data_IF_795967526998
#
_entry.id   IF_795967526998
#
_cell.length_a   1.000
_cell.length_b   1.000
_cell.length_c   1.000
_cell.angle_alpha   90.00
_cell.angle_beta   90.00
_cell.angle_gamma   90.00
#
_symmetry.space_group_name_H-M   'P 1'
#
loop_
_entity.id
_entity.type
_entity.pdbx_description
1 polymer ?
#
# COMPACT_ATOMS: atom_id res chain seq x y z
N UNK A 1 -6.90 16.69 -7.39
CA UNK A 1 -7.42 15.11 -7.52
C UNK A 1 -8.63 15.15 -7.81
N UNK A 2 -9.36 14.53 -9.33
CA UNK A 2 -10.70 14.62 -9.70
C UNK A 2 -10.70 13.01 -9.74
N UNK A 3 -11.83 12.28 -8.38
CA UNK A 3 -12.00 11.30 -8.37
C UNK A 3 -13.08 10.95 -9.11
N UNK A 4 -12.72 9.73 -10.25
CA UNK A 4 -13.35 9.12 -11.28
C UNK A 4 -13.48 7.54 -11.32
N UNK A 5 -15.24 7.32 -11.67
CA UNK A 5 -15.51 6.08 -11.55
C UNK A 5 -14.48 4.91 -12.32
N UNK A 6 -13.77 3.74 -12.07
CA UNK A 6 -13.26 3.26 -12.96
C UNK A 6 -13.92 2.69 -14.09
N UNK A 7 -13.34 2.40 -14.95
CA UNK A 7 -13.58 2.47 -16.33
C UNK A 7 -14.01 0.77 -16.50
N UNK A 8 -13.61 -0.08 -15.47
CA UNK A 8 -13.49 -1.73 -15.22
C UNK A 8 -14.99 -1.48 -14.87
N UNK A 9 -16.06 -0.44 -14.33
CA UNK A 9 -16.72 -0.73 -13.40
C UNK A 9 -18.31 -0.37 -14.17
N UNK A 10 -19.03 -1.73 -14.02
CA UNK A 10 -19.58 -2.17 -15.43
C UNK A 10 -21.46 -1.54 -14.84
N UNK A 11 -21.64 -1.02 -13.94
CA UNK A 11 -23.00 -0.55 -13.03
C UNK A 11 -22.49 0.67 -11.69
N UNK A 12 -23.66 0.66 -11.07
CA UNK A 12 -23.91 1.77 -10.15
C UNK A 12 -23.79 0.80 -8.56
N UNK A 13 -22.68 0.14 -8.16
CA UNK A 13 -22.52 -0.47 -6.87
C UNK A 13 -22.88 0.39 -5.86
N UNK A 14 -22.99 1.86 -5.69
CA UNK A 14 -23.33 2.60 -4.49
C UNK A 14 -22.19 2.32 -3.51
N UNK A 15 -20.61 2.09 -3.65
CA UNK A 15 -19.89 1.60 -3.09
C UNK A 15 -18.78 2.41 -1.99
N UNK A 16 -19.20 3.72 -1.81
CA UNK A 16 -18.98 5.20 -1.35
C UNK A 16 -17.23 4.54 -1.38
N UNK A 17 -16.85 4.82 -2.54
CA UNK A 17 -15.68 3.97 -2.43
C UNK A 17 -14.97 3.08 -2.21
N UNK A 18 -15.50 1.92 -1.92
CA UNK A 18 -15.34 0.70 -1.40
C UNK A 18 -14.87 -0.04 -3.00
N UNK A 19 -13.97 -0.77 -3.08
CA UNK A 19 -13.68 -1.79 -4.33
C UNK A 19 -14.89 -2.78 -4.90
N UNK A 20 -15.18 -2.53 -5.57
CA UNK A 20 -16.39 -3.35 -7.34
C UNK A 20 -16.17 -4.61 -6.44
N UNK A 21 -15.15 -4.94 -6.85
CA UNK A 21 -14.36 -6.49 -6.51
C UNK A 21 -15.08 -7.24 -5.58
N UNK A 22 -14.76 -6.25 -4.14
CA UNK A 22 -15.07 -6.90 -3.00
C UNK A 22 -16.44 -6.73 -2.78
N UNK A 23 -16.93 -5.87 -2.92
CA UNK A 23 -18.47 -5.83 -2.47
C UNK A 23 -19.42 -6.91 -3.75
N UNK A 24 -19.06 -7.19 -4.93
CA UNK A 24 -19.42 -8.70 -5.75
C UNK A 24 -19.52 -9.67 -4.90
N UNK A 25 -17.96 -10.02 -4.39
CA UNK A 25 -17.54 -10.84 -4.13
C UNK A 25 -18.32 -10.98 -2.43
N UNK A 26 -18.20 -10.29 -1.45
CA UNK A 26 -19.20 -9.97 -0.08
C UNK A 26 -20.26 -10.79 -0.52
N UNK A 27 -21.33 -9.75 -1.80
CA UNK A 27 -22.90 -10.11 -2.30
C UNK A 27 -22.69 -11.69 -2.72
N UNK A 28 -21.67 -12.28 -2.80
CA UNK A 28 -21.97 -13.70 -3.24
C UNK A 28 -21.74 -14.29 -2.38
N UNK A 29 -21.28 -14.41 -1.23
CA UNK A 29 -21.34 -14.14 0.20
C UNK A 29 -22.52 -14.36 1.22
N UNK A 30 -23.40 -13.51 0.60
CA UNK A 30 -24.90 -13.51 1.06
C UNK A 30 -25.63 -14.92 0.92
N UNK A 31 -26.55 -15.40 2.17
CA UNK A 31 -27.62 -16.07 1.82
C UNK A 31 -28.30 -15.92 0.61
N UNK A 32 -29.12 -16.91 0.46
CA UNK A 32 -30.57 -16.51 -0.19
C UNK A 32 -31.71 -15.91 0.59
N UNK A 33 -31.43 -16.05 2.00
CA UNK A 33 -32.39 -15.31 2.65
C UNK A 33 -32.08 -13.72 2.70
N UNK A 34 -30.92 -13.22 3.14
CA UNK A 34 -30.47 -11.98 3.46
C UNK A 34 -30.13 -11.22 2.02
N UNK A 35 -29.82 -11.84 0.84
CA UNK A 35 -30.53 -11.55 -0.56
C UNK A 35 -31.61 -10.97 -0.66
N UNK A 36 -32.91 -12.29 -0.24
CA UNK A 36 -34.38 -11.47 -0.75
C UNK A 36 -34.81 -10.60 0.58
N UNK A 37 -34.16 -10.51 1.53
CA UNK A 37 -34.15 -9.56 2.86
C UNK A 37 -33.66 -8.04 2.48
N UNK A 38 -32.68 -8.31 1.80
CA UNK A 38 -32.39 -6.92 1.10
C UNK A 38 -32.63 -6.64 -0.22
N UNK A 39 -33.07 -7.39 -1.46
CA UNK A 39 -34.20 -6.82 -2.24
C UNK A 39 -35.34 -5.96 -2.24
N UNK A 40 -35.66 -6.64 -0.71
CA UNK A 40 -37.37 -5.94 -0.60
C UNK A 40 -36.81 -5.03 0.31
N UNK A 41 -35.75 -4.23 0.80
CA UNK A 41 -35.66 -3.02 1.24
C UNK A 41 -35.89 -1.71 0.10
N UNK A 42 -35.16 -2.05 -0.62
CA UNK A 42 -34.39 -0.98 -1.71
C UNK A 42 -34.68 -1.48 -3.41
N UNK A 43 -35.28 -1.05 -4.30
CA UNK A 43 -35.07 -1.32 -5.63
C UNK A 43 -33.72 -1.49 -5.88
N UNK A 44 -32.78 -0.27 -5.96
CA UNK A 44 -31.47 -0.14 -6.18
C UNK A 44 -30.80 -0.95 -5.46
N UNK A 45 -30.68 -1.59 -4.12
CA UNK A 45 -30.28 -2.17 -3.25
C UNK A 45 -30.52 -4.18 -4.10
N UNK A 46 -31.78 -4.09 -4.72
CA UNK A 46 -32.25 -5.07 -5.36
C UNK A 46 -31.50 -5.40 -6.76
N UNK A 47 -31.42 -4.11 -7.43
CA UNK A 47 -30.16 -3.83 -8.78
C UNK A 47 -28.50 -4.51 -8.50
N UNK A 48 -28.37 -3.86 -7.45
CA UNK A 48 -26.80 -4.19 -7.38
C UNK A 48 -26.31 -5.97 -6.63
N UNK A 49 -27.51 -6.62 -6.05
CA UNK A 49 -27.46 -7.64 -5.96
C UNK A 49 -27.66 -8.47 -7.02
N UNK A 50 -28.31 -8.09 -8.19
CA UNK A 50 -28.83 -8.87 -9.29
C UNK A 50 -27.50 -8.76 -10.23
N UNK A 51 -26.73 -7.62 -10.22
CA UNK A 51 -25.87 -7.20 -11.17
C UNK A 51 -24.24 -8.68 -10.63
N UNK A 52 -24.33 -8.21 -9.26
CA UNK A 52 -23.40 -9.46 -8.58
C UNK A 52 -23.77 -10.48 -8.93
N UNK A 53 -25.28 -10.85 -8.81
CA UNK A 53 -25.41 -12.73 -9.24
C UNK A 53 -25.02 -12.50 -10.77
N UNK A 54 -25.35 -11.93 -11.53
CA UNK A 54 -25.24 -12.25 -12.95
C UNK A 54 -24.06 -11.97 -13.45
N UNK A 55 -22.94 -11.28 -12.55
CA UNK A 55 -21.88 -11.18 -13.44
C UNK A 55 -20.80 -12.11 -13.49
N UNK A 56 -20.23 -12.36 -14.83
CA UNK A 56 -19.40 -13.08 -15.92
C UNK A 56 -18.12 -13.20 -15.27
N UNK A 57 -17.29 -14.18 -14.62
CA UNK A 57 -16.23 -14.65 -14.33
C UNK A 57 -14.75 -13.40 -14.52
N UNK A 58 -15.28 -13.67 -16.16
CA UNK A 58 -14.27 -12.77 -16.81
C UNK A 58 -14.31 -11.32 -16.60
N UNK A 59 -15.73 -10.65 -16.18
CA UNK A 59 -15.41 -9.27 -15.56
C UNK A 59 -15.22 -9.40 -14.34
N UNK A 60 -15.58 -10.21 -13.71
CA UNK A 60 -15.08 -9.97 -12.10
C UNK A 60 -13.32 -10.24 -12.12
N UNK A 61 -12.68 -10.83 -13.20
CA UNK A 61 -11.25 -11.01 -13.33
C UNK A 61 -10.78 -9.22 -13.80
N UNK A 62 -11.91 -8.79 -14.59
CA UNK A 62 -11.52 -7.75 -15.05
C UNK A 62 -11.65 -6.30 -13.76
N UNK A 63 -12.54 -6.60 -12.75
CA UNK A 63 -12.44 -5.49 -11.73
C UNK A 63 -11.20 -6.24 -10.74
N UNK A 64 -10.56 -6.82 -10.67
CA UNK A 64 -9.48 -7.29 -10.12
C UNK A 64 -8.61 -6.35 -10.32
N UNK A 65 -7.54 -5.62 -9.01
CA UNK A 65 -6.89 -4.71 -9.41
C UNK A 65 -6.28 -4.28 -10.62
N UNK A 66 -6.02 -3.52 -11.54
CA UNK A 66 -6.08 -3.25 -12.52
C UNK A 66 -4.72 -2.05 -11.60
N UNK A 67 -2.90 -2.72 -11.95
CA UNK A 67 -1.95 -2.10 -12.19
C UNK A 67 -1.72 -1.06 -13.50
N UNK A 68 -2.17 0.12 -13.50
CA UNK A 68 -2.06 0.53 -15.01
C UNK A 68 -0.32 1.31 -15.33
N UNK A 69 0.17 1.19 -14.42
CA UNK A 69 1.99 1.39 -14.60
C UNK A 69 2.19 0.20 -16.08
N UNK A 70 1.52 -1.23 -15.40
CA UNK A 70 2.08 -2.28 -15.77
C UNK A 70 1.35 -2.50 -17.55
N UNK A 71 0.20 -1.58 -17.43
CA UNK A 71 -0.71 -1.91 -18.79
C UNK A 71 -0.04 -1.16 -19.83
N UNK A 72 0.57 0.24 -20.04
CA UNK A 72 2.12 0.53 -20.75
C UNK A 72 2.87 -0.26 -20.94
N UNK A 73 3.40 -1.08 -20.40
CA UNK A 73 4.35 -2.42 -20.78
C UNK A 73 4.20 -3.18 -21.87
N UNK A 74 2.31 -3.77 -21.40
CA UNK A 74 1.83 -4.96 -21.91
C UNK A 74 0.52 -5.04 -23.29
N UNK A 75 0.62 -3.78 -23.85
CA UNK A 75 -0.52 -3.61 -24.54
C UNK A 75 0.18 -4.54 -25.88
N UNK A 76 -0.77 -5.22 -26.66
CA UNK A 76 0.43 -6.14 -28.07
C UNK A 76 0.45 -5.18 -29.03
N UNK A 77 0.10 -3.80 -29.09
CA UNK A 77 0.17 -2.71 -30.07
C UNK A 77 2.07 -2.06 -29.79
N UNK A 78 2.57 -2.21 -28.73
CA UNK A 78 3.37 -2.34 -28.10
C UNK A 78 4.60 -2.92 -28.64
N UNK A 79 6.10 -2.57 -28.94
CA UNK A 79 7.07 -3.73 -29.16
C UNK A 79 7.17 -4.65 -27.98
N UNK A 80 7.20 -5.65 -28.57
CA UNK A 80 7.13 -6.66 -27.27
C UNK A 80 8.52 -6.20 -26.44
N UNK A 81 8.57 -5.91 -25.25
CA UNK A 81 9.49 -5.96 -24.61
C UNK A 81 10.69 -6.92 -24.96
N UNK A 82 11.87 -6.80 -25.03
CA UNK A 82 12.51 -7.29 -24.70
C UNK A 82 13.39 -7.50 -23.15
N UNK A 83 13.89 -8.72 -23.21
CA UNK A 83 14.34 -9.20 -21.59
C UNK A 83 15.51 -7.65 -21.27
N UNK A 84 16.03 -7.16 -22.29
CA UNK A 84 16.47 -6.15 -21.85
C UNK A 84 15.92 -4.59 -21.64
N UNK A 85 14.91 -4.68 -21.98
CA UNK A 85 13.77 -3.45 -21.76
C UNK A 85 13.29 -3.53 -20.25
N UNK A 86 12.79 -4.17 -20.25
CA UNK A 86 12.75 -4.97 -18.31
C UNK A 86 13.81 -4.63 -17.46
N UNK A 87 15.31 -4.61 -18.17
CA UNK A 87 16.29 -4.22 -16.97
C UNK A 87 16.57 -2.99 -16.80
N UNK A 88 15.59 -2.46 -17.28
CA UNK A 88 16.58 -0.59 -17.64
C UNK A 88 15.30 0.13 -16.33
N UNK A 89 14.38 -0.41 -16.10
CA UNK A 89 13.01 -0.06 -15.52
C UNK A 89 13.35 -0.45 -13.77
N UNK A 90 13.92 -1.45 -13.90
CA UNK A 90 14.17 -2.12 -12.51
C UNK A 90 15.37 -2.21 -11.81
N UNK A 91 15.95 -2.06 -10.37
CA UNK A 91 17.21 -2.59 -10.42
C UNK A 91 17.59 -3.83 -10.47
N UNK A 92 18.72 -4.82 -10.26
CA UNK A 92 19.12 -5.81 -10.90
C UNK A 92 18.36 -6.82 -10.18
N UNK A 93 17.22 -6.85 -9.49
CA UNK A 93 16.39 -7.49 -8.69
C UNK A 93 15.02 -8.20 -8.91
N UNK A 94 14.63 -8.53 -9.91
CA UNK A 94 12.95 -9.28 -10.63
C UNK A 94 12.24 -9.43 -9.40
N UNK A 95 11.45 -8.07 -8.72
CA UNK A 95 10.13 -8.21 -7.98
C UNK A 95 9.08 -9.11 -8.41
N UNK A 96 8.89 -8.76 -9.74
CA UNK A 96 8.12 -9.52 -10.86
C UNK A 96 8.55 -11.40 -11.05
N UNK A 97 8.09 -11.99 -10.74
CA UNK A 97 9.01 -13.27 -11.07
C UNK A 97 7.03 -14.11 -11.46
N UNK A 98 6.70 -14.12 -12.99
CA UNK A 98 5.81 -14.74 -13.11
C UNK A 98 5.16 -16.41 -12.55
N UNK A 99 6.05 -16.86 -12.44
CA UNK A 99 6.75 -17.92 -11.75
C UNK A 99 6.37 -17.93 -10.07
N UNK A 100 6.08 -16.47 -9.52
CA UNK A 100 6.22 -16.81 -8.34
C UNK A 100 5.71 -15.66 -8.14
N UNK A 101 4.06 -14.97 -7.60
CA UNK A 101 3.62 -13.67 -6.85
C UNK A 101 3.91 -13.54 -5.47
N UNK A 102 4.27 -11.76 -5.47
CA UNK A 102 4.64 -11.33 -4.36
C UNK A 102 3.68 -11.55 -3.30
N UNK A 103 2.74 -12.03 -3.31
CA UNK A 103 1.38 -12.54 -2.28
C UNK A 103 1.42 -13.35 -1.99
N UNK A 104 2.01 -14.38 -2.44
CA UNK A 104 2.22 -16.34 -1.95
C UNK A 104 2.67 -16.11 -0.71
N UNK A 105 1.17 -16.54 0.49
CA UNK A 105 1.53 -16.76 2.21
C UNK A 105 2.61 -17.91 2.00
N UNK A 106 2.74 -19.23 1.28
CA UNK A 106 3.55 -20.19 1.36
C UNK A 106 4.84 -19.69 1.41
N UNK A 107 5.11 -18.67 0.97
CA UNK A 107 6.51 -17.49 0.26
C UNK A 107 7.07 -16.86 1.53
N UNK A 108 6.37 -16.50 2.56
CA UNK A 108 6.11 -15.28 3.77
C UNK A 108 7.50 -15.21 4.06
N UNK A 109 8.61 -14.87 3.38
CA UNK A 109 9.69 -13.93 3.51
C UNK A 109 9.93 -13.31 2.61
N UNK A 110 9.12 -12.31 2.48
CA UNK A 110 9.36 -11.31 1.31
C UNK A 110 10.30 -9.92 1.54
N UNK A 111 11.31 -10.40 3.10
CA UNK A 111 12.20 -9.43 3.14
C UNK A 111 13.46 -10.05 4.22
N UNK A 112 14.48 -10.52 3.59
CA UNK A 112 15.07 -11.68 4.14
C UNK A 112 16.12 -10.92 4.73
N UNK A 113 16.74 -10.95 5.86
CA UNK A 113 16.64 -10.01 7.55
C UNK A 113 17.43 -8.24 6.61
N UNK A 114 16.43 -8.00 6.36
CA UNK A 114 16.67 -6.25 6.13
C UNK A 114 18.15 -5.74 6.68
N UNK A 115 19.24 -5.07 6.32
CA UNK A 115 20.10 -4.47 7.52
C UNK A 115 18.91 -3.80 8.56
N UNK A 116 18.94 -4.18 10.10
CA UNK A 116 18.48 -3.18 10.87
C UNK A 116 19.38 -1.87 10.38
N UNK A 117 19.86 -1.16 10.04
CA UNK A 117 21.23 0.22 9.76
C UNK A 117 21.06 0.46 7.85
N UNK A 118 20.61 1.38 7.95
CA UNK A 118 21.20 2.76 6.61
C UNK A 118 21.82 4.01 6.91
N UNK A 119 22.39 3.97 5.67
CA UNK A 119 23.29 5.13 5.78
C UNK A 119 22.52 6.25 5.32
N UNK A 120 22.36 7.04 6.34
CA UNK A 120 22.09 9.13 6.18
C UNK A 120 22.66 9.91 6.74
N UNK A 121 23.10 10.90 5.42
CA UNK A 121 24.44 11.90 6.19
C UNK A 121 26.18 11.37 6.74
N UNK A 122 26.14 9.92 5.75
CA UNK A 122 27.00 9.32 6.26
C UNK A 122 27.20 8.65 7.42
N UNK A 123 26.28 8.30 8.23
CA UNK A 123 26.04 7.84 9.51
C UNK A 123 25.08 6.50 9.64
N UNK A 124 25.70 5.68 10.74
CA UNK A 124 24.67 4.20 10.32
C UNK A 124 23.98 4.64 11.21
N UNK A 125 22.17 4.49 10.83
CA UNK A 125 21.31 5.11 11.51
C UNK A 125 20.14 3.48 11.46
N UNK A 126 19.68 3.53 12.91
CA UNK A 126 18.96 2.03 12.68
C UNK A 126 18.33 2.30 14.44
N UNK A 127 17.65 0.74 15.07
CA UNK A 127 17.09 1.05 16.29
C UNK A 127 17.67 1.38 17.11
N UNK A 128 17.58 2.15 17.74
CA UNK A 128 17.82 3.34 18.85
C UNK A 128 19.05 4.16 18.46
N UNK A 129 19.21 4.74 17.63
CA UNK A 129 19.61 5.57 17.11
C UNK A 129 18.94 7.03 16.66
N UNK A 130 19.07 8.40 17.45
CA UNK A 130 18.31 9.64 17.40
C UNK A 130 18.52 10.30 16.49
N UNK A 131 17.28 10.63 15.85
CA UNK A 131 17.01 11.75 14.56
C UNK A 131 16.23 13.08 14.86
N UNK A 132 16.68 14.00 14.01
CA UNK A 132 15.43 15.25 13.69
C UNK A 132 14.84 15.03 12.75
N UNK A 133 13.46 15.13 12.77
CA UNK A 133 12.63 15.07 11.98
C UNK A 133 12.90 15.93 10.75
N UNK A 134 12.43 15.92 9.40
CA UNK A 134 12.60 16.97 8.71
C UNK A 134 11.61 16.73 7.69
N UNK A 135 10.42 16.55 7.98
CA UNK A 135 9.74 15.79 6.88
C UNK A 135 9.56 17.24 5.96
N UNK A 136 9.52 16.44 4.27
CA UNK A 136 9.56 17.19 2.90
C UNK A 136 8.57 18.02 3.16
N UNK A 137 8.27 18.74 1.86
CA UNK A 137 7.11 19.52 1.24
C UNK A 137 6.28 18.60 0.11
N UNK A 138 7.15 17.52 0.13
CA UNK A 138 6.25 16.64 -1.03
C UNK A 138 6.14 14.70 -0.11
N UNK A 139 4.90 14.36 -0.15
CA UNK A 139 4.37 13.21 0.17
C UNK A 139 4.25 13.17 2.03
N UNK A 140 4.58 14.40 2.04
CA UNK A 140 3.93 14.11 3.73
C UNK A 140 2.64 15.15 4.22
N UNK A 141 2.65 14.28 5.09
CA UNK A 141 1.07 14.46 5.49
C UNK A 141 0.82 16.35 6.63
N UNK A 142 -0.50 16.06 6.74
CA UNK A 142 -0.13 17.48 7.46
C UNK A 142 0.07 17.61 9.21
N UNK A 143 -0.05 16.24 9.46
CA UNK A 143 0.44 15.98 10.88
C UNK A 143 1.67 15.90 11.37
N UNK A 144 2.94 15.43 9.92
CA UNK A 144 4.25 15.28 9.79
C UNK A 144 4.63 16.56 10.25
N UNK A 145 3.98 17.96 9.29
CA UNK A 145 4.75 18.76 9.73
C UNK A 145 4.38 19.87 11.00
N UNK A 146 3.69 19.03 11.60
CA UNK A 146 3.47 19.51 13.23
C UNK A 146 4.85 19.30 14.06
N UNK A 147 5.81 18.08 13.47
CA UNK A 147 6.62 17.37 13.98
C UNK A 147 8.20 18.15 13.40
N UNK A 148 7.68 18.88 12.43
CA UNK A 148 9.03 19.61 11.88
C UNK A 148 10.15 20.26 13.06
N UNK A 149 11.76 19.10 12.78
CA UNK A 149 12.42 19.88 14.00
C UNK A 149 12.39 19.07 15.59
N UNK A 150 11.36 18.17 15.54
CA UNK A 150 11.36 17.24 16.68
C UNK A 150 12.41 16.37 16.51
N UNK A 151 13.17 15.96 17.91
CA UNK A 151 14.05 14.86 18.08
C UNK A 151 13.77 13.56 18.09
N UNK A 152 13.56 12.57 17.31
CA UNK A 152 12.59 10.70 17.45
C UNK A 152 13.80 9.92 17.86
N UNK A 153 13.40 8.61 18.26
CA UNK A 153 13.79 7.88 18.27
C UNK A 153 13.58 6.55 17.23
N UNK A 154 14.75 6.21 16.36
CA UNK A 154 14.54 4.76 15.69
C UNK A 154 14.01 3.67 16.41
N UNK A 155 13.26 3.17 16.02
CA UNK A 155 12.61 2.15 16.32
C UNK A 155 12.53 0.71 15.57
N UNK A 156 12.24 0.92 14.65
CA UNK A 156 12.90 -0.18 13.55
C UNK A 156 13.48 0.82 12.06
N UNK A 157 14.09 0.16 11.01
CA UNK A 157 13.96 0.49 9.64
C UNK A 157 12.83 -1.02 8.90
N UNK A 158 12.12 -0.30 8.07
CA UNK A 158 11.40 -1.15 7.10
C UNK A 158 11.84 -0.88 5.84
N UNK A 159 11.28 -1.81 4.93
CA UNK A 159 11.33 -2.27 3.60
C UNK A 159 10.31 -2.41 3.15
N UNK A 160 9.75 -1.83 2.25
CA UNK A 160 8.34 -1.69 1.40
C UNK A 160 8.16 -3.15 0.33
N UNK A 161 7.32 -3.23 -0.57
CA UNK A 161 7.38 -3.79 -1.26
C UNK A 161 7.96 -3.39 -2.38
N UNK A 162 8.27 -2.45 -2.69
CA UNK A 162 9.01 -1.45 -4.20
C UNK A 162 10.32 -1.32 -3.56
N UNK A 163 10.92 -1.70 -2.42
CA UNK A 163 12.34 -1.52 -2.63
C UNK A 163 12.61 -0.33 -0.99
N UNK A 164 11.27 0.30 -1.03
CA UNK A 164 11.54 1.77 -0.20
C UNK A 164 11.93 1.50 0.86
N UNK A 165 12.59 2.26 1.69
CA UNK A 165 13.22 2.60 2.76
C UNK A 165 12.19 3.18 3.84
N UNK A 166 11.72 2.86 4.91
CA UNK A 166 11.19 3.85 6.16
C UNK A 166 11.34 3.12 7.48
N UNK A 167 11.80 4.63 8.13
CA UNK A 167 12.40 4.94 9.70
C UNK A 167 10.78 4.57 10.51
N UNK A 168 10.61 3.46 11.04
CA UNK A 168 9.83 3.72 12.40
C UNK A 168 10.04 4.55 13.24
N UNK A 169 9.62 5.86 13.63
CA UNK A 169 10.51 5.95 14.88
C UNK A 169 9.33 6.66 16.11
N UNK A 170 9.71 6.72 16.96
CA UNK A 170 8.56 7.28 18.64
C UNK A 170 9.61 8.60 18.78
N UNK A 171 8.62 9.98 18.62
CA UNK A 171 9.14 11.31 19.17
C UNK A 171 9.01 11.56 20.06
N UNK A 172 10.70 11.83 20.81
CA UNK A 172 11.06 12.20 21.89
C UNK A 172 10.26 13.66 22.87
N UNK A 173 9.73 13.07 23.96
CA UNK A 173 9.09 14.04 24.60
C UNK A 173 7.09 13.93 24.52
N UNK A 174 6.79 13.04 23.57
CA UNK A 174 5.39 13.19 23.42
C UNK A 174 5.08 11.85 24.67
N UNK A 175 3.98 12.43 25.70
CA UNK A 175 3.19 11.71 26.34
C UNK A 175 2.88 10.13 25.88
N UNK A 176 2.57 9.93 24.35
CA UNK A 176 2.10 8.73 24.09
C UNK A 176 3.03 7.77 24.10
N UNK A 177 4.02 8.02 23.66
CA UNK A 177 5.03 7.46 23.20
C UNK A 177 5.46 5.90 23.31
N UNK A 178 5.62 5.57 24.77
CA UNK A 178 5.22 4.60 25.47
C UNK A 178 4.87 3.40 24.82
N UNK A 179 3.18 3.81 25.41
CA UNK A 179 2.12 3.44 25.07
C UNK A 179 2.35 3.09 23.72
N UNK A 180 2.48 3.82 22.39
CA UNK A 180 2.90 3.59 20.83
C UNK A 180 3.86 2.50 20.77
N UNK A 181 4.95 2.08 21.52
CA UNK A 181 6.26 1.41 21.35
C UNK A 181 5.45 -0.04 21.97
N UNK A 182 4.25 -0.34 23.12
CA UNK A 182 3.91 -1.75 23.54
C UNK A 182 2.83 -1.75 22.28
N UNK A 183 2.13 -0.98 21.61
CA UNK A 183 1.07 -1.24 20.87
C UNK A 183 2.20 -1.76 19.07
N UNK A 184 3.19 -1.28 19.09
CA UNK A 184 4.29 -1.68 17.73
C UNK A 184 3.57 -0.75 16.63
N UNK A 185 3.06 0.81 17.47
CA UNK A 185 2.37 2.29 16.15
C UNK A 185 3.53 2.67 16.55
N UNK A 186 4.21 3.08 15.24
CA UNK A 186 5.03 4.50 14.84
C UNK A 186 4.25 5.01 14.07
N UNK A 187 5.61 6.16 13.93
CA UNK A 187 5.20 7.12 12.94
C UNK A 187 6.38 7.00 11.51
N UNK A 188 6.34 6.98 10.40
CA UNK A 188 7.23 6.70 9.46
C UNK A 188 7.77 7.80 8.53
N UNK A 189 8.65 7.65 8.36
CA UNK A 189 10.00 8.75 7.88
C UNK A 189 10.79 8.39 6.63
N UNK A 190 10.92 9.18 5.83
CA UNK A 190 12.05 8.49 4.58
C UNK A 190 12.37 8.72 4.96
N UNK A 191 14.37 7.90 4.24
CA UNK A 191 15.87 8.63 4.80
C UNK A 191 15.69 10.10 4.73
N UNK A 192 15.65 10.62 3.60
CA UNK A 192 15.22 12.07 2.98
C UNK A 192 14.78 13.21 4.29
N UNK A 193 14.08 12.75 4.98
CA UNK A 193 12.94 13.14 5.69
C UNK A 193 13.23 12.85 7.58
N UNK A 194 14.72 12.34 7.08
CA UNK A 194 15.59 12.81 8.90
C UNK A 194 16.97 13.07 8.81
N UNK A 195 17.24 13.40 9.85
CA UNK A 195 18.77 13.78 9.62
C UNK A 195 19.42 12.86 10.98
N UNK A 196 20.56 12.49 11.47
CA UNK A 196 21.44 11.69 12.11
C UNK A 196 21.10 13.30 13.49
N UNK A 197 21.05 12.92 14.54
CA UNK A 197 21.33 13.99 15.86
C UNK A 197 22.40 13.06 16.74
N UNK A 198 23.16 13.83 16.74
CA UNK A 198 24.54 12.92 17.08
C UNK A 198 24.28 13.30 18.86
N UNK A 199 24.50 12.02 19.55
CA UNK A 199 24.80 12.04 21.05
C UNK A 199 25.70 13.20 21.46
N UNK A 200 25.12 14.43 22.47
CA UNK A 200 26.27 15.13 22.46
C UNK A 200 26.92 14.22 24.09
#
# INVERSE_FOLDING_TARGET
DHPGIAPESIGAMYDATEIDEILALRTAALTDQEKREARGTDPRAAAVIDLAESMPPEVLERLHGAVRALREITDPGAPAPTPESFSELFDEDPVFRPETPWWDPAHADPAGPAGDRILIDGTWVGPGSRVILRPGLRRTDAQDLFLQGAAARVEAVLHDVDGGVHLAVTVEGDPGADIRREQGRFLYFQPDEVAPLEDA
#
